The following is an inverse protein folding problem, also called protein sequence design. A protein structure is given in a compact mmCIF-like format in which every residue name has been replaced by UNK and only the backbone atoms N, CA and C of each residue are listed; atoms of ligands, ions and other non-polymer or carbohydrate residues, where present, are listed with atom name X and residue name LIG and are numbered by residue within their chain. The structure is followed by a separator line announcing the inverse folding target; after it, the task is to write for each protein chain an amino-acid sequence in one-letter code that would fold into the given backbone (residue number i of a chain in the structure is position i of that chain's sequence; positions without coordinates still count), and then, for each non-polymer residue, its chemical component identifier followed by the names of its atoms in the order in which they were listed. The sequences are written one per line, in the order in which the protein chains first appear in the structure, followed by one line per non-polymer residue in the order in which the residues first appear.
data_IF_208909193970
#
_entry.id   IF_208909193970
#
_cell.length_a   1.000
_cell.length_b   1.000
_cell.length_c   1.000
_cell.angle_alpha   90.00
_cell.angle_beta   90.00
_cell.angle_gamma   90.00
#
_symmetry.space_group_name_H-M   'P 1'
#
loop_
_entity.id
_entity.type
_entity.pdbx_description
1 polymer ?
#
# COMPACT_ATOMS: atom_id res chain seq x y z
N UNK A 1 40.78 1.57 3.50
CA UNK A 1 40.20 2.71 2.68
C UNK A 1 38.88 2.45 1.66
N UNK A 2 38.72 1.22 0.69
CA UNK A 2 38.11 1.17 0.35
C UNK A 2 36.45 1.08 0.50
N UNK A 3 36.28 -0.04 1.71
CA UNK A 3 35.37 -0.27 1.98
C UNK A 3 33.78 0.67 2.59
N UNK A 4 34.42 1.98 3.42
CA UNK A 4 33.88 2.68 3.72
C UNK A 4 33.50 3.96 2.42
N UNK A 5 34.18 4.41 1.84
CA UNK A 5 33.67 4.69 0.67
C UNK A 5 32.45 4.13 -0.52
N UNK A 6 32.70 3.17 -0.66
CA UNK A 6 31.37 2.36 -0.59
C UNK A 6 30.35 2.30 0.03
N UNK A 7 30.59 1.95 1.40
CA UNK A 7 29.06 2.52 2.56
C UNK A 7 28.99 3.54 2.12
N UNK A 8 29.33 4.49 1.85
CA UNK A 8 28.79 6.10 2.36
C UNK A 8 27.63 5.74 0.96
N UNK A 9 28.31 6.12 -0.52
CA UNK A 9 27.63 5.89 -1.09
C UNK A 9 26.61 4.73 -1.47
N UNK A 10 26.49 3.61 -0.98
CA UNK A 10 25.12 2.76 -0.63
C UNK A 10 24.38 3.64 0.19
N UNK A 11 24.50 4.38 1.20
CA UNK A 11 23.95 4.15 2.19
C UNK A 11 23.15 5.61 1.68
N UNK A 12 24.00 6.92 0.88
CA UNK A 12 23.39 7.77 0.24
C UNK A 12 22.46 7.30 -1.23
N UNK A 13 22.78 6.33 -1.58
CA UNK A 13 22.11 5.84 -2.94
C UNK A 13 20.61 4.84 -2.16
N UNK A 14 20.71 3.97 -1.31
CA UNK A 14 19.72 3.50 -0.64
C UNK A 14 18.31 4.89 0.05
N UNK A 15 18.68 5.50 0.49
CA UNK A 15 17.94 6.87 1.03
C UNK A 15 17.47 7.70 -0.03
N UNK A 16 18.19 8.05 -0.96
CA UNK A 16 17.31 8.61 -2.05
C UNK A 16 16.63 8.37 -2.92
N UNK A 17 16.58 6.65 -3.31
CA UNK A 17 15.57 5.74 -3.62
C UNK A 17 14.63 5.50 -2.62
N UNK A 18 14.72 5.55 -1.28
CA UNK A 18 13.55 5.39 -0.54
C UNK A 18 12.74 6.76 -0.65
N UNK A 19 13.55 8.00 -0.71
CA UNK A 19 12.81 9.20 -0.40
C UNK A 19 11.81 9.56 -1.41
N UNK A 20 12.45 9.20 -2.64
CA UNK A 20 11.94 9.21 -4.25
C UNK A 20 10.51 8.40 -4.01
N UNK A 21 10.49 7.02 -4.09
CA UNK A 21 9.03 6.61 -3.72
C UNK A 21 8.22 7.13 -2.61
N UNK A 22 8.82 7.96 -1.54
CA UNK A 22 7.63 8.44 -0.62
C UNK A 22 6.86 9.55 -0.93
N UNK A 23 7.73 10.06 -2.13
CA UNK A 23 6.99 11.22 -3.55
C UNK A 23 6.24 10.96 -4.09
N UNK A 24 5.03 10.75 -4.18
CA UNK A 24 4.22 10.21 -5.60
C UNK A 24 2.92 10.48 -5.59
N UNK A 25 2.05 9.53 -4.59
CA UNK A 25 0.18 9.60 -4.58
C UNK A 25 -0.34 10.04 -3.91
N UNK A 26 -0.80 11.20 -3.35
CA UNK A 26 -2.17 11.15 -2.56
C UNK A 26 -3.55 10.93 -2.92
N UNK A 27 -3.73 9.29 -2.10
CA UNK A 27 -5.31 9.45 -2.61
C UNK A 27 -5.84 10.30 -1.93
N UNK A 28 -7.20 10.71 -2.89
CA UNK A 28 -8.12 11.52 -2.00
C UNK A 28 -9.01 10.91 -1.35
N UNK A 29 -9.65 11.45 -0.27
CA UNK A 29 -11.14 10.73 0.78
C UNK A 29 -12.29 10.87 -0.54
N UNK A 30 -12.48 9.47 -1.05
CA UNK A 30 -13.35 8.86 -2.21
C UNK A 30 -13.07 7.89 -3.31
N UNK A 31 -11.65 8.07 -2.76
CA UNK A 31 -10.94 7.22 -4.05
C UNK A 31 -11.47 5.83 -4.33
N UNK A 32 -11.52 4.97 -5.12
CA UNK A 32 -11.80 3.27 -4.77
C UNK A 32 -10.33 2.64 -4.79
N UNK A 33 -9.60 1.87 -3.90
CA UNK A 33 -8.57 1.14 -4.33
C UNK A 33 -8.76 -0.36 -3.65
N UNK A 34 -7.71 -1.27 -4.70
CA UNK A 34 -7.84 -2.66 -4.29
C UNK A 34 -6.85 -2.31 -3.03
N UNK A 35 -7.50 -3.66 -2.10
CA UNK A 35 -6.58 -3.96 -0.62
C UNK A 35 -5.47 -5.18 -0.53
N UNK A 36 -4.35 -5.01 -0.42
CA UNK A 36 -3.16 -6.19 -0.61
C UNK A 36 -3.44 -6.92 0.76
N UNK A 37 -4.34 -8.43 0.73
CA UNK A 37 -4.62 -8.74 1.73
C UNK A 37 -4.34 -10.46 1.47
N UNK A 38 -3.55 -10.99 1.61
CA UNK A 38 -2.34 -12.24 1.45
C UNK A 38 -2.96 -13.41 2.97
N UNK A 39 -4.41 -12.86 3.25
CA UNK A 39 -4.58 -13.70 4.27
C UNK A 39 -5.72 -15.03 3.44
N UNK A 40 -5.21 -16.53 4.24
CA UNK A 40 -5.02 -17.67 3.80
C UNK A 40 -7.16 -17.39 4.02
N UNK A 41 -7.39 -17.66 3.10
CA UNK A 41 -8.85 -18.35 3.48
C UNK A 41 -9.04 -20.06 3.93
N UNK A 42 -9.42 -20.45 5.44
CA UNK A 42 -9.83 -21.44 4.94
C UNK A 42 -10.40 -22.51 4.22
N UNK A 43 -9.92 -23.31 3.37
CA UNK A 43 -10.83 -24.90 2.69
C UNK A 43 -10.80 -24.18 1.16
N UNK A 44 -10.13 -23.15 0.93
CA UNK A 44 -10.14 -22.80 -0.26
C UNK A 44 -8.32 -22.67 -0.52
N UNK A 45 -8.03 -22.56 -1.88
CA UNK A 45 -6.48 -23.01 -2.13
C UNK A 45 -5.94 -21.76 -2.93
N UNK A 46 -5.17 -21.12 -1.91
CA UNK A 46 -4.02 -19.95 -1.83
C UNK A 46 -3.77 -19.26 -3.54
N UNK A 47 -3.03 -20.97 -4.40
CA UNK A 47 -2.46 -20.36 -5.37
C UNK A 47 -3.83 -19.38 -6.47
N UNK A 48 -4.60 -19.99 -6.63
CA UNK A 48 -6.00 -19.62 -7.51
C UNK A 48 -7.13 -18.56 -6.79
N UNK A 49 -6.36 -17.83 -5.83
CA UNK A 49 -7.23 -16.92 -5.33
C UNK A 49 -6.78 -15.20 -5.50
N UNK A 50 -7.19 -14.51 -5.95
CA UNK A 50 -6.58 -13.39 -6.14
C UNK A 50 -6.00 -12.75 -4.89
N UNK A 51 -5.14 -12.04 -4.60
CA UNK A 51 -4.27 -11.82 -3.08
C UNK A 51 -4.83 -9.91 -3.44
N UNK A 52 -5.76 -9.58 -3.92
CA UNK A 52 -6.25 -8.32 -3.76
C UNK A 52 -8.03 -8.22 -3.67
N UNK A 53 -7.88 -7.88 -2.30
CA UNK A 53 -9.47 -7.81 -1.99
C UNK A 53 -9.99 -6.16 -2.39
N UNK A 54 -11.23 -6.43 -2.77
CA UNK A 54 -12.13 -5.42 -3.87
C UNK A 54 -11.96 -4.23 -3.09
N UNK A 55 -12.48 -3.57 -4.68
CA UNK A 55 -12.69 -1.61 -4.24
C UNK A 55 -12.85 -1.47 -2.69
N UNK A 56 -12.11 -0.45 -2.09
CA UNK A 56 -12.54 0.06 -0.84
C UNK A 56 -12.25 1.15 -1.01
N UNK A 57 -13.21 2.48 -0.36
CA UNK A 57 -13.19 3.59 -0.03
C UNK A 57 -12.39 3.97 0.22
N UNK A 58 -11.70 5.03 0.19
CA UNK A 58 -10.51 6.19 0.96
C UNK A 58 -11.25 6.89 1.78
N UNK A 59 -11.44 6.96 3.30
CA UNK A 59 -12.04 7.83 4.05
C UNK A 59 -11.22 8.52 4.60
N UNK A 60 -10.20 8.58 4.67
CA UNK A 60 -9.39 9.48 5.06
C UNK A 60 -7.93 9.06 5.36
N UNK A 61 -6.42 9.99 5.19
CA UNK A 61 -5.51 9.69 5.38
C UNK A 61 -5.43 10.00 6.98
N UNK A 62 -4.70 9.28 7.91
CA UNK A 62 -4.10 9.54 9.34
C UNK A 62 -2.78 9.86 8.93
N UNK A 63 -2.28 9.79 8.58
CA UNK A 63 -0.30 9.82 7.91
C UNK A 63 -0.60 9.68 6.59
N UNK A 64 1.00 9.56 6.47
CA UNK A 64 1.09 9.44 5.18
C UNK A 64 1.68 8.08 4.27
N UNK A 65 1.64 7.14 5.36
CA UNK A 65 1.76 5.90 5.15
C UNK A 65 0.32 4.83 5.95
N UNK A 66 -0.45 5.75 6.36
CA UNK A 66 -1.22 4.80 7.07
C UNK A 66 -2.56 5.24 6.38
N UNK A 67 -3.89 4.60 5.68
CA UNK A 67 -4.63 5.17 4.99
C UNK A 67 -6.14 4.01 6.22
N UNK A 68 -6.99 5.37 6.01
CA UNK A 68 -8.36 4.40 6.65
C UNK A 68 -9.37 3.90 5.35
N UNK A 69 -9.75 3.31 4.81
CA UNK A 69 -9.85 2.36 3.84
C UNK A 69 -11.50 1.55 4.70
N UNK A 70 -12.56 1.65 3.82
CA UNK A 70 -13.85 0.73 4.20
C UNK A 70 -14.22 0.15 2.37
N UNK A 71 -15.20 -0.89 2.91
CA UNK A 71 -15.36 -1.60 1.85
C UNK A 71 -16.56 -1.31 1.16
N UNK A 72 -17.40 -0.99 2.54
CA UNK A 72 -18.92 -0.37 2.13
C UNK A 72 -19.31 0.56 2.83
N UNK A 73 -21.09 1.15 2.87
CA UNK A 73 -21.27 1.96 3.60
C UNK A 73 -21.17 1.26 5.08
N UNK A 74 -21.94 -0.05 5.22
CA UNK A 74 -22.42 -0.70 6.61
C UNK A 74 -21.18 -0.95 6.69
N UNK A 75 -19.55 -1.67 6.40
CA UNK A 75 -18.95 -2.15 7.01
C UNK A 75 -17.70 -1.31 8.06
N UNK A 76 -17.00 -2.28 8.73
CA UNK A 76 -16.19 -2.03 9.53
C UNK A 76 -14.81 -1.01 8.71
N UNK A 77 -14.75 0.11 8.91
CA UNK A 77 -13.35 0.63 8.56
C UNK A 77 -12.21 -0.04 9.21
N UNK A 78 -11.44 -0.03 7.78
CA UNK A 78 -9.80 -1.06 8.42
C UNK A 78 -9.09 0.02 7.83
N UNK A 79 -7.50 -0.43 8.71
CA UNK A 79 -6.26 0.60 8.17
C UNK A 79 -5.96 -0.03 7.64
N UNK A 80 -5.12 0.24 6.36
CA UNK A 80 -4.07 -0.44 5.43
C UNK A 80 -2.73 0.43 5.44
N UNK A 81 -1.54 -0.12 5.25
CA UNK A 81 -0.87 0.49 4.68
C UNK A 81 -0.58 1.13 3.55
N UNK A 82 -0.14 2.37 2.74
CA UNK A 82 0.06 3.05 1.93
C UNK A 82 0.68 1.88 0.31
N UNK A 83 1.49 1.31 0.93
CA UNK A 83 2.18 0.02 -0.03
C UNK A 83 1.66 -0.93 -0.42
N UNK A 84 0.00 -1.18 0.60
CA UNK A 84 -0.97 -2.65 0.60
C UNK A 84 -1.89 -2.10 -0.37
N UNK A 85 -1.74 -0.54 -1.44
CA UNK A 85 -3.23 -0.09 -1.68
C UNK A 85 -2.35 -0.08 -2.73
N UNK A 86 -3.48 -0.53 -4.09
CA UNK A 86 -3.53 0.15 -5.86
C UNK A 86 -4.93 0.70 -6.21
N UNK A 87 -4.10 1.82 -6.68
CA UNK A 87 -5.69 2.30 -7.56
C UNK A 87 -6.48 1.40 -8.15
N UNK A 88 -7.93 1.49 -8.16
CA UNK A 88 -8.94 1.27 -9.24
C UNK A 88 -9.07 2.14 -10.32
N UNK A 89 -9.21 1.18 -11.25
CA UNK A 89 -9.50 1.87 -12.56
C UNK A 89 -10.87 1.29 -13.37
N UNK A 90 -12.02 1.57 -13.43
CA UNK A 90 -12.84 1.38 -13.73
C UNK A 90 -12.85 1.83 -15.16
N UNK A 91 -13.15 0.96 -16.37
CA UNK A 91 -12.45 0.63 -17.47
C UNK A 91 -14.04 0.55 -18.20
#
# INVERSE_FOLDING_TARGET
MHNFARQRVNLATKKTRYDARATGHRFNEGDKMWLWNPTRPKGLYLKLQPPWDGPHTVLNMLNDVVVRIRKSLNSKPKFAHYDRLAPYYDH
#
